data_IF_388912390873
#
_entry.id   IF_388912390873
#
_cell.length_a   1.000
_cell.length_b   1.000
_cell.length_c   1.000
_cell.angle_alpha   90.00
_cell.angle_beta   90.00
_cell.angle_gamma   90.00
#
_symmetry.space_group_name_H-M   'P 1'
#
loop_
_entity.id
_entity.type
_entity.pdbx_description
1 polymer ?
#
# COMPACT_ATOMS: atom_id res chain seq x y z
N UNK A 1 -5.17 -9.75 -10.62
CA UNK A 1 -4.73 -8.34 -10.42
C UNK A 1 -3.66 -7.96 -9.28
N UNK A 2 -4.08 -8.85 -7.85
CA UNK A 2 -3.57 -8.88 -6.88
C UNK A 2 -1.75 -8.84 -7.19
N UNK A 3 -1.19 -9.35 -8.12
CA UNK A 3 -0.07 -10.05 -8.46
C UNK A 3 0.88 -8.19 -8.60
N UNK A 4 -0.11 -7.17 -9.02
CA UNK A 4 0.45 -5.79 -9.95
C UNK A 4 0.26 -5.16 -8.50
N UNK A 5 -0.06 -5.39 -7.34
CA UNK A 5 0.20 -4.65 -6.34
C UNK A 5 1.90 -4.22 -5.80
N UNK A 6 2.39 -3.40 -4.97
CA UNK A 6 3.35 -3.13 -4.22
C UNK A 6 3.33 -4.22 -3.04
N UNK A 7 4.49 -5.21 -2.53
CA UNK A 7 4.18 -5.57 -1.19
C UNK A 7 4.35 -4.53 -0.26
N UNK A 8 3.60 -4.50 0.66
CA UNK A 8 2.91 -3.92 1.88
C UNK A 8 2.72 -3.99 3.08
N UNK A 9 3.13 -3.30 4.10
CA UNK A 9 3.18 -3.97 5.72
C UNK A 9 1.38 -3.70 5.75
N UNK A 10 0.86 -4.41 6.62
CA UNK A 10 -0.87 -4.36 6.65
C UNK A 10 -1.63 -4.59 5.51
N UNK A 11 -1.09 -5.49 4.18
CA UNK A 11 -1.72 -5.18 2.99
C UNK A 11 -2.92 -5.77 3.26
N UNK A 12 -4.38 -5.43 2.85
CA UNK A 12 -5.78 -6.13 2.83
C UNK A 12 -6.40 -7.82 2.38
N UNK A 13 -5.30 -7.72 1.09
CA UNK A 13 -5.37 -8.33 0.13
C UNK A 13 -6.09 -10.03 0.24
N UNK A 14 -5.79 -10.66 1.67
CA UNK A 14 -6.64 -11.63 1.95
C UNK A 14 -7.70 -11.36 2.52
N UNK A 15 -8.19 -10.33 2.93
CA UNK A 15 -9.57 -9.53 3.84
C UNK A 15 -10.47 -8.98 2.72
N UNK A 16 -10.00 -8.82 1.49
CA UNK A 16 -10.93 -8.06 0.65
C UNK A 16 -12.59 -9.05 0.60
N UNK A 17 -12.05 -10.13 0.21
CA UNK A 17 -13.66 -11.16 -0.33
C UNK A 17 -14.39 -10.40 1.26
N UNK A 18 -13.71 -11.15 2.26
CA UNK A 18 -14.80 -10.79 3.66
C UNK A 18 -14.99 -9.51 3.61
N UNK A 19 -14.23 -8.08 3.46
CA UNK A 19 -14.41 -7.05 3.83
C UNK A 19 -15.96 -6.38 2.84
N UNK A 20 -15.61 -6.93 1.24
CA UNK A 20 -17.10 -6.99 0.51
C UNK A 20 -17.97 -7.77 0.65
N UNK A 21 -18.21 -9.10 1.44
CA UNK A 21 -19.21 -9.54 1.70
C UNK A 21 -19.72 -8.93 2.85
N UNK A 22 -19.17 -8.33 3.64
CA UNK A 22 -19.99 -7.43 5.23
C UNK A 22 -20.27 -6.12 4.53
N UNK A 23 -19.70 -5.46 2.94
CA UNK A 23 -20.29 -4.27 2.66
C UNK A 23 -21.91 -4.94 2.10
N UNK A 24 -22.03 -6.21 1.70
CA UNK A 24 -22.67 -6.66 1.00
C UNK A 24 -24.10 -6.93 1.50
N UNK A 25 -23.97 -7.26 3.04
CA UNK A 25 -24.99 -6.69 4.37
C UNK A 25 -26.55 -5.40 4.50
N UNK A 26 -25.16 -4.25 3.93
CA UNK A 26 -25.88 -3.19 4.24
C UNK A 26 -26.42 -2.86 2.74
N UNK A 27 -25.04 -2.30 1.77
CA UNK A 27 -25.62 -1.60 0.10
C UNK A 27 -25.71 -3.68 -0.90
N UNK A 28 -26.61 -3.85 -1.11
CA UNK A 28 -26.70 -4.84 -2.24
C UNK A 28 -25.88 -4.91 -3.60
N UNK A 29 -25.50 -5.75 -3.41
CA UNK A 29 -24.36 -5.60 -4.93
C UNK A 29 -24.82 -5.27 -6.20
N UNK A 30 -26.15 -5.14 -6.33
CA UNK A 30 -26.38 -4.54 -7.68
C UNK A 30 -26.37 -3.26 -7.58
N UNK A 31 -26.10 -2.54 -6.33
CA UNK A 31 -26.48 -0.99 -6.34
C UNK A 31 -24.67 -0.41 -6.58
N UNK A 32 -23.65 -1.69 -6.60
CA UNK A 32 -22.33 -1.59 -6.69
C UNK A 32 -21.98 -0.58 -7.83
N UNK A 33 -22.23 -1.35 -8.88
CA UNK A 33 -22.15 -0.53 -10.22
C UNK A 33 -22.58 1.60 -10.37
N UNK A 34 -23.29 2.18 -9.27
CA UNK A 34 -23.88 2.79 -9.12
C UNK A 34 -23.38 3.55 -8.03
N UNK A 35 -22.39 3.40 -7.25
CA UNK A 35 -22.27 3.72 -5.89
C UNK A 35 -20.62 4.33 -5.84
N UNK A 36 -20.20 4.76 -5.24
CA UNK A 36 -18.75 4.88 -4.76
C UNK A 36 -18.49 5.02 -3.62
N UNK A 37 -16.74 4.23 -3.86
CA UNK A 37 -16.55 3.75 -3.13
C UNK A 37 -15.00 4.86 -2.44
N UNK A 38 -15.60 5.02 -1.12
CA UNK A 38 -14.23 6.10 -0.50
C UNK A 38 -12.99 5.18 0.17
N UNK A 39 -11.76 5.35 0.00
CA UNK A 39 -10.50 4.66 0.65
C UNK A 39 -9.83 6.35 0.96
N UNK A 40 -10.20 6.08 2.43
CA UNK A 40 -8.99 7.57 2.81
C UNK A 40 -8.03 6.90 3.05
N UNK A 41 -7.29 6.02 3.18
CA UNK A 41 -6.06 5.49 3.62
C UNK A 41 -5.79 4.38 2.45
N UNK A 42 -5.10 4.86 1.28
CA UNK A 42 -5.47 3.63 0.45
C UNK A 42 -3.89 2.73 0.63
N UNK A 43 -2.88 3.52 0.65
CA UNK A 43 -1.56 2.28 1.38
C UNK A 43 -1.27 1.32 0.03
N UNK A 44 -1.45 -0.06 -0.19
CA UNK A 44 -1.00 -0.68 -1.28
C UNK A 44 -2.38 -0.56 -2.75
N UNK A 45 -3.04 0.17 -2.53
CA UNK A 45 -4.59 0.15 -2.88
C UNK A 45 -5.08 -1.25 -3.33
N UNK A 46 -4.80 -2.50 -2.35
CA UNK A 46 -5.68 -3.26 -2.32
C UNK A 46 -7.24 -3.64 -2.33
N UNK A 47 -7.42 -2.73 -1.59
CA UNK A 47 -9.07 -2.77 -0.95
C UNK A 47 -10.05 -2.02 -2.32
N UNK A 48 -9.20 -0.89 -2.40
CA UNK A 48 -10.01 -0.05 -3.55
C UNK A 48 -9.28 -0.61 -4.93
N UNK A 49 -8.62 -1.57 -5.16
CA UNK A 49 -8.23 -2.20 -6.73
C UNK A 49 -8.96 -3.65 -6.83
N UNK A 50 -9.81 -3.88 -5.33
CA UNK A 50 -10.92 -4.82 -5.44
C UNK A 50 -11.92 -4.39 -5.30
N UNK A 51 -12.47 -3.26 -5.08
CA UNK A 51 -13.61 -2.17 -4.96
C UNK A 51 -13.68 -1.92 -6.74
N UNK A 52 -12.57 -1.53 -7.89
CA UNK A 52 -12.75 -1.16 -8.73
C UNK A 52 -13.42 -2.49 -9.54
N UNK A 53 -12.95 -3.70 -9.25
CA UNK A 53 -12.89 -5.24 -9.66
C UNK A 53 -14.74 -5.96 -9.33
N UNK A 54 -14.95 -5.08 -8.06
CA UNK A 54 -16.55 -5.11 -8.08
C UNK A 54 -17.41 -4.25 -8.83
N UNK A 55 -17.12 -3.32 -9.77
CA UNK A 55 -18.07 -2.56 -10.21
C UNK A 55 -18.02 -1.09 -9.49
N UNK A 56 -17.31 -0.95 -8.29
CA UNK A 56 -17.52 0.30 -7.30
C UNK A 56 -16.49 1.52 -8.23
N UNK A 57 -17.47 2.78 -8.65
CA UNK A 57 -16.52 4.21 -8.67
C UNK A 57 -15.59 4.37 -7.52
N UNK A 58 -14.31 4.48 -7.80
CA UNK A 58 -13.06 4.72 -6.45
C UNK A 58 -12.85 6.15 -6.49
N UNK A 59 -12.88 6.74 -5.29
CA UNK A 59 -12.36 8.13 -4.72
C UNK A 59 -11.66 7.98 -3.79
N UNK A 60 -10.09 8.13 -4.08
CA UNK A 60 -9.08 7.51 -2.68
C UNK A 60 -8.08 8.40 -2.43
N UNK A 61 -7.35 8.38 -1.56
CA UNK A 61 -6.05 9.35 -0.84
C UNK A 61 -5.30 8.97 -0.24
N UNK A 62 -4.33 9.08 -0.37
CA UNK A 62 -3.06 9.02 0.80
C UNK A 62 -2.02 10.46 0.51
N UNK A 63 -1.40 10.56 2.01
CA UNK A 63 -0.47 11.22 1.70
C UNK A 63 1.28 10.55 1.11
N UNK A 64 1.54 9.44 0.94
CA UNK A 64 2.23 9.14 0.61
C UNK A 64 2.46 8.74 -0.78
N UNK A 65 3.32 9.45 -1.66
CA UNK A 65 3.62 9.50 -3.37
C UNK A 65 3.46 8.06 -3.59
N UNK A 66 4.42 7.43 -3.02
CA UNK A 66 4.38 6.29 -3.57
C UNK A 66 3.05 4.89 -3.54
N UNK A 67 2.25 5.53 -2.47
CA UNK A 67 0.76 5.12 -2.69
C UNK A 67 -0.07 5.62 -4.26
N UNK A 68 -0.41 6.91 -3.40
CA UNK A 68 -0.69 7.92 -4.96
C UNK A 68 -0.16 7.37 -6.42
N UNK A 69 1.35 7.20 -6.20
CA UNK A 69 1.27 6.44 -7.30
C UNK A 69 0.98 4.91 -8.23
N UNK A 70 0.57 4.11 -7.03
CA UNK A 70 0.41 2.99 -6.76
C UNK A 70 -1.22 2.93 -7.30
N UNK A 71 -2.21 4.28 -6.97
CA UNK A 71 -3.76 4.31 -7.15
C UNK A 71 -3.71 4.44 -8.66
N UNK A 72 -2.97 6.27 -8.99
CA UNK A 72 -3.08 5.91 -10.45
C UNK A 72 -2.30 5.16 -11.29
N UNK A 73 -1.90 4.12 -11.47
CA UNK A 73 -1.35 3.26 -12.56
C UNK A 73 -2.35 2.03 -12.05
N UNK A 74 -3.22 1.82 -10.95
CA UNK A 74 -3.62 0.63 -10.81
C UNK A 74 -5.04 0.68 -10.90
N UNK A 75 -5.87 2.31 -10.04
CA UNK A 75 -7.29 2.33 -10.09
C UNK A 75 -7.42 3.42 -10.67
N UNK A 76 -7.00 4.77 -11.17
CA UNK A 76 -7.44 5.77 -12.36
C UNK A 76 -7.13 5.13 -13.33
N UNK A 77 -6.02 4.81 -13.62
CA UNK A 77 -5.59 4.40 -14.77
C UNK A 77 -6.32 3.76 -15.37
N UNK A 78 -7.40 3.14 -16.72
CA UNK A 78 -8.54 2.17 -17.07
C UNK A 78 -7.56 1.39 -18.36
N UNK A 79 -6.59 1.76 -19.43
CA UNK A 79 -6.25 1.31 -20.51
C UNK A 79 -4.61 1.55 -20.30
N UNK A 80 -4.11 2.12 -20.23
CA UNK A 80 -2.52 2.54 -20.65
C UNK A 80 -2.18 1.50 -19.89
N UNK A 81 -1.34 1.09 -21.06
CA UNK A 81 -0.14 -0.23 -20.44
C UNK A 81 1.00 -0.20 -20.14
N UNK A 82 2.02 -0.43 -19.86
CA UNK A 82 3.52 -0.15 -20.13
C UNK A 82 4.14 -1.11 -21.36
N UNK A 83 5.14 -0.57 -22.16
CA UNK A 83 4.84 -1.28 -23.59
C UNK A 83 6.59 -1.60 -23.59
N UNK A 84 6.72 -1.92 -24.83
CA UNK A 84 8.16 -2.50 -24.78
C UNK A 84 9.23 -1.24 -25.04
N UNK A 85 8.52 -0.42 -25.82
CA UNK A 85 9.29 1.12 -25.74
C UNK A 85 9.56 1.52 -24.39
N UNK A 86 8.71 1.64 -23.23
CA UNK A 86 9.21 2.26 -21.99
C UNK A 86 10.60 0.99 -21.41
N UNK A 87 10.06 0.29 -21.55
CA UNK A 87 11.24 -0.72 -21.14
C UNK A 87 13.02 -0.52 -21.44
N UNK A 88 12.73 0.26 -22.94
CA UNK A 88 13.74 0.12 -23.82
C UNK A 88 14.49 1.72 -23.27
N UNK A 89 13.47 2.64 -23.56
CA UNK A 89 13.55 3.99 -22.78
C UNK A 89 14.05 4.44 -21.28
N UNK A 90 13.58 3.50 -20.45
CA UNK A 90 14.17 2.93 -18.99
C UNK A 90 15.69 2.62 -19.10
N UNK A 91 15.98 1.59 -19.36
CA UNK A 91 16.70 0.72 -20.12
C UNK A 91 18.23 1.57 -20.58
N UNK A 92 17.57 2.17 -21.54
CA UNK A 92 18.99 2.79 -22.42
C UNK A 92 18.30 4.16 -22.95
N UNK A 93 18.78 5.14 -21.31
CA UNK A 93 18.40 6.20 -21.85
C UNK A 93 19.12 7.43 -22.41
N UNK A 94 18.94 7.91 -23.00
CA UNK A 94 19.60 9.32 -22.95
C UNK A 94 20.26 10.45 -22.54
N UNK A 95 21.12 10.05 -21.09
CA UNK A 95 21.57 10.95 -20.14
C UNK A 95 21.75 10.29 -18.92
N UNK A 96 22.66 10.52 -18.04
CA UNK A 96 22.98 10.19 -16.48
C UNK A 96 21.49 10.62 -16.08
N UNK A 97 21.75 10.04 -14.54
CA UNK A 97 20.78 10.51 -13.65
C UNK A 97 21.75 11.32 -12.66
N UNK A 98 21.02 11.56 -11.01
CA UNK A 98 21.03 12.09 -10.67
C UNK A 98 22.40 11.92 -9.45
N UNK A 99 22.74 10.51 -9.38
CA UNK A 99 23.46 9.50 -8.87
C UNK A 99 23.35 9.60 -7.09
N UNK A 100 21.98 10.02 -6.43
CA UNK A 100 21.31 9.82 -5.40
C UNK A 100 21.42 8.54 -4.75
N UNK A 101 21.01 7.87 -5.71
CA UNK A 101 20.65 6.64 -5.23
C UNK A 101 22.12 5.77 -4.76
N UNK A 102 22.96 6.20 -5.98
CA UNK A 102 24.39 5.21 -5.59
C UNK A 102 24.93 6.17 -5.07
N UNK A 103 24.76 7.14 -4.36
CA UNK A 103 25.70 8.15 -3.30
C UNK A 103 24.83 7.60 -1.81
N UNK A 104 23.69 7.58 -1.95
CA UNK A 104 23.20 7.85 -0.38
C UNK A 104 22.38 5.90 0.15
N UNK A 105 22.38 4.97 -0.99
CA UNK A 105 21.99 3.76 -0.61
C UNK A 105 23.03 2.30 -0.72
N UNK A 106 24.06 2.69 -1.87
CA UNK A 106 24.82 2.05 -1.92
C UNK A 106 26.54 1.69 -0.41
N UNK A 107 26.52 0.95 0.36
CA UNK A 107 26.02 -0.63 -0.19
C UNK A 107 24.92 -0.97 0.59
N UNK A 108 25.20 -0.11 1.34
CA UNK A 108 23.74 -0.58 2.42
C UNK A 108 21.97 -1.13 2.44
N UNK A 109 21.68 -0.12 0.95
CA UNK A 109 20.63 -1.01 0.23
C UNK A 109 20.54 -1.27 -0.86
N UNK A 110 21.27 -1.11 -1.85
CA UNK A 110 21.31 -1.17 -2.87
C UNK A 110 23.01 -1.73 -3.71
N UNK A 111 23.18 -2.84 -4.44
CA UNK A 111 24.47 -2.95 -5.37
C UNK A 111 25.10 -1.90 -5.78
N UNK A 112 25.75 -1.03 -6.41
CA UNK A 112 26.75 -0.29 -7.53
C UNK A 112 25.72 0.01 -8.52
N UNK A 113 25.75 -1.34 -9.25
CA UNK A 113 24.83 -1.85 -10.62
C UNK A 113 23.42 -1.38 -10.56
N UNK A 114 22.94 -2.25 -9.29
CA UNK A 114 21.32 -1.40 -9.47
C UNK A 114 21.13 0.10 -8.87
N UNK A 115 21.82 0.75 -8.11
CA UNK A 115 21.69 1.70 -7.67
C UNK A 115 22.47 3.02 -9.54
N UNK A 116 23.00 2.69 -10.12
CA UNK A 116 23.44 3.28 -11.21
C UNK A 116 22.20 3.50 -12.34
N UNK A 117 21.71 1.92 -12.71
CA UNK A 117 20.63 1.93 -13.28
C UNK A 117 19.41 2.67 -12.59
N UNK A 118 19.41 2.58 -11.32
CA UNK A 118 17.86 3.17 -10.74
C UNK A 118 18.32 4.77 -10.99
N UNK A 119 19.39 5.44 -10.65
CA UNK A 119 19.18 6.77 -10.82
C UNK A 119 18.83 7.43 -12.15
N UNK A 120 19.54 6.55 -13.55
CA UNK A 120 19.40 6.93 -14.64
C UNK A 120 18.17 6.41 -15.14
N UNK A 121 17.48 5.63 -14.75
CA UNK A 121 16.24 4.90 -14.79
C UNK A 121 15.04 6.14 -14.49
N UNK A 122 15.38 6.72 -13.02
CA UNK A 122 14.32 7.53 -12.47
C UNK A 122 14.68 8.55 -13.23
N UNK A 123 15.62 9.01 -13.34
CA UNK A 123 15.75 10.73 -14.57
C UNK A 123 14.81 10.68 -15.53
N UNK A 124 14.48 9.15 -15.94
CA UNK A 124 13.69 8.73 -17.76
C UNK A 124 12.03 8.73 -17.34
N UNK A 125 11.78 8.51 -16.03
CA UNK A 125 10.54 8.14 -15.67
C UNK A 125 9.39 9.41 -15.43
N UNK A 126 8.65 9.61 -16.53
CA UNK A 126 8.21 10.99 -16.60
C UNK A 126 7.07 10.52 -16.27
N UNK A 127 6.48 9.68 -16.12
CA UNK A 127 4.35 9.14 -15.98
C UNK A 127 5.01 8.48 -14.37
N UNK A 128 3.36 8.52 -13.91
CA UNK A 128 3.52 7.36 -12.71
C UNK A 128 3.14 6.38 -13.26
N UNK A 129 3.03 5.66 -14.32
CA UNK A 129 3.19 4.62 -14.86
C UNK A 129 4.95 3.73 -14.96
N UNK A 130 5.70 4.95 -15.15
CA UNK A 130 7.38 4.58 -15.06
C UNK A 130 8.10 4.11 -14.09
N UNK A 131 7.40 5.35 -13.28
CA UNK A 131 7.88 5.23 -11.32
C UNK A 131 7.34 4.02 -10.69
N UNK A 132 6.22 3.58 -10.94
CA UNK A 132 5.68 2.19 -10.74
C UNK A 132 6.14 1.45 -10.80
N UNK A 133 6.65 1.03 -12.19
CA UNK A 133 7.28 0.37 -12.71
C UNK A 133 8.90 0.31 -12.05
N UNK A 134 9.47 0.65 -11.73
CA UNK A 134 10.56 1.20 -11.06
C UNK A 134 10.38 0.51 -9.84
N UNK A 135 9.47 0.69 -8.99
CA UNK A 135 9.10 0.96 -7.72
C UNK A 135 9.16 -1.10 -7.62
N UNK A 136 8.27 -1.53 -8.57
CA UNK A 136 7.79 -3.02 -8.90
C UNK A 136 9.45 -3.74 -9.15
N UNK A 137 10.26 -2.81 -9.67
CA UNK A 137 11.91 -3.40 -10.20
C UNK A 137 12.70 -3.53 -8.49
N UNK A 138 12.23 -2.37 -7.95
CA UNK A 138 13.31 -2.31 -7.09
C UNK A 138 12.55 -3.70 -5.72
N UNK A 139 11.50 -3.69 -5.58
CA UNK A 139 10.87 -4.71 -5.04
C UNK A 139 11.07 -6.35 -5.65
N UNK A 140 11.62 -6.19 -6.65
CA UNK A 140 12.13 -7.30 -6.60
C UNK A 140 13.45 -7.72 -6.81
N UNK A 141 14.83 -6.79 -7.22
CA UNK A 141 15.59 -6.92 -6.49
C UNK A 141 16.28 -6.75 -5.04
N UNK A 142 14.95 -7.04 -3.73
CA UNK A 142 15.16 -6.66 -2.59
C UNK A 142 14.26 -7.54 -2.23
N UNK A 143 15.11 -8.37 -1.23
CA UNK A 143 14.39 -9.88 -0.51
C UNK A 143 13.54 -9.42 0.35
N UNK A 144 13.74 -8.02 1.05
CA UNK A 144 12.87 -7.81 2.24
C UNK A 144 12.20 -6.32 1.97
N UNK A 145 10.92 -6.26 2.10
CA UNK A 145 10.17 -4.93 2.07
C UNK A 145 10.54 -4.17 3.05
N UNK A 146 11.86 -4.54 3.98
CA UNK A 146 12.29 -3.46 5.02
C UNK A 146 13.06 -3.07 4.55
N UNK A 147 13.20 -1.42 3.94
CA UNK A 147 13.94 -0.42 3.49
C UNK A 147 14.58 -0.04 4.81
N UNK A 148 14.39 -0.03 5.58
CA UNK A 148 15.06 0.64 7.21
C UNK A 148 16.31 0.04 7.97
N UNK A 149 15.83 -1.51 7.42
CA UNK A 149 17.81 -2.29 8.09
C UNK A 149 17.83 -1.87 6.85
N UNK A 150 19.59 -2.37 7.08
CA UNK A 150 20.75 -2.55 6.71
C UNK A 150 20.92 -3.64 5.93
N UNK A 151 21.38 -4.06 4.19
CA UNK A 151 20.72 -4.85 3.53
C UNK A 151 21.94 -5.73 3.64
N UNK A 152 20.88 -7.23 4.60
CA UNK A 152 21.66 -8.43 4.66
C UNK A 152 22.04 -9.22 3.87
N UNK A 153 21.98 -8.70 2.14
CA UNK A 153 22.39 -9.08 0.71
C UNK A 153 24.23 -8.98 1.05
N UNK A 154 24.50 -7.17 1.34
CA UNK A 154 25.79 -6.68 1.21
C UNK A 154 26.72 -7.15 2.51
N UNK A 155 26.02 -7.76 3.21
CA UNK A 155 27.13 -8.01 4.67
C UNK A 155 27.29 -9.76 4.60
N UNK A 156 28.36 -9.96 4.11
CA UNK A 156 28.90 -11.43 4.28
C UNK A 156 27.52 -11.96 5.37
N UNK A 157 27.15 -13.34 4.87
CA UNK A 157 26.01 -13.80 6.12
C UNK A 157 26.72 -14.22 6.66
N UNK A 158 27.59 -14.18 7.80
CA UNK A 158 28.25 -14.34 9.02
C UNK A 158 27.44 -15.48 10.12
N UNK A 159 26.63 -14.92 10.39
CA UNK A 159 26.05 -14.93 11.34
C UNK A 159 24.85 -16.70 11.33
N UNK A 160 25.18 -17.14 10.26
CA UNK A 160 24.07 -18.81 10.44
C UNK A 160 22.72 -18.58 10.22
N UNK A 161 22.44 -17.26 9.77
CA UNK A 161 21.10 -17.26 8.71
C UNK A 161 20.42 -17.54 7.82
N UNK A 162 22.13 -17.51 6.91
CA UNK A 162 21.74 -17.81 5.55
C UNK A 162 21.02 -19.01 4.96
N UNK A 163 21.14 -20.20 5.66
CA UNK A 163 20.10 -21.07 5.22
C UNK A 163 19.36 -20.98 5.16
N UNK A 164 18.32 -20.80 6.80
CA UNK A 164 17.24 -20.89 6.60
C UNK A 164 16.61 -19.37 5.64
N UNK A 165 17.26 -18.01 5.56
CA UNK A 165 16.54 -16.86 4.40
C UNK A 165 17.74 -17.47 2.89
N UNK A 166 18.43 -18.44 3.01
CA UNK A 166 18.35 -18.86 1.05
C UNK A 166 17.29 -19.32 1.03
N UNK A 167 16.41 -20.15 1.69
CA UNK A 167 15.47 -21.03 0.73
C UNK A 167 14.53 -20.03 0.26
N UNK A 168 13.84 -19.10 1.19
CA UNK A 168 12.99 -17.77 1.07
C UNK A 168 13.45 -17.39 0.11
N UNK A 169 14.75 -16.65 -0.17
CA UNK A 169 15.17 -15.54 -0.59
C UNK A 169 15.96 -16.05 -1.88
N UNK A 170 16.05 -17.14 -2.35
CA UNK A 170 16.74 -17.94 -3.40
C UNK A 170 15.99 -16.85 -4.73
N UNK A 171 15.38 -16.60 -4.65
CA UNK A 171 14.37 -16.05 -6.00
C UNK A 171 15.22 -14.64 -6.09
N UNK A 172 14.61 -14.07 -4.86
CA UNK A 172 15.72 -12.60 -5.02
C UNK A 172 17.24 -12.46 -5.26
N UNK A 173 17.67 -13.50 -4.38
CA UNK A 173 19.26 -13.53 -5.18
C UNK A 173 18.97 -13.69 -6.85
N UNK A 174 17.95 -14.76 -7.31
CA UNK A 174 18.75 -14.35 -8.84
C UNK A 174 17.89 -13.97 -9.52
N UNK A 175 17.10 -13.05 -9.13
CA UNK A 175 16.65 -11.91 -9.46
C UNK A 175 17.76 -10.50 -9.92
N UNK A 176 18.45 -10.25 -8.39
CA UNK A 176 19.65 -9.55 -8.52
C UNK A 176 20.63 -9.80 -8.85
N UNK A 177 20.65 -11.14 -10.14
CA UNK A 177 21.96 -11.09 -10.66
C UNK A 177 21.52 -11.23 -12.47
N UNK A 178 20.05 -10.59 -12.68
CA UNK A 178 19.46 -10.68 -13.87
C UNK A 178 19.91 -9.51 -14.66
N UNK A 179 19.65 -9.00 -16.03
CA UNK A 179 19.61 -7.85 -16.39
C UNK A 179 18.69 -6.87 -16.25
N UNK A 180 18.84 -5.79 -15.71
CA UNK A 180 17.38 -5.05 -15.58
C UNK A 180 16.50 -5.02 -16.81
N UNK A 181 16.56 -4.83 -17.79
CA UNK A 181 15.51 -5.51 -18.55
C UNK A 181 14.81 -6.55 -18.80
N UNK A 182 15.25 -7.70 -18.04
CA UNK A 182 14.98 -8.99 -17.83
C UNK A 182 13.93 -8.50 -16.79
N UNK A 183 14.53 -8.20 -15.55
CA UNK A 183 13.42 -7.85 -14.58
C UNK A 183 12.28 -6.89 -14.76
N UNK A 184 12.38 -6.02 -15.75
CA UNK A 184 11.51 -5.36 -15.78
C UNK A 184 10.22 -6.01 -17.05
N UNK A 185 10.72 -6.71 -17.68
CA UNK A 185 9.84 -7.55 -18.62
C UNK A 185 9.23 -8.34 -17.83
N UNK A 186 9.46 -8.73 -16.49
CA UNK A 186 8.67 -9.64 -15.57
C UNK A 186 7.52 -8.60 -15.00
N UNK A 187 8.42 -7.68 -14.40
CA UNK A 187 7.56 -6.81 -13.81
C UNK A 187 6.51 -6.09 -14.90
N UNK A 188 6.41 -5.92 -16.00
CA UNK A 188 5.79 -4.76 -17.17
C UNK A 188 4.21 -5.97 -17.18
N UNK A 189 4.54 -7.59 -17.62
CA UNK A 189 3.32 -8.25 -17.31
C UNK A 189 2.73 -8.43 -16.39
N UNK A 190 3.82 -8.50 -15.19
CA UNK A 190 2.67 -8.20 -13.80
C UNK A 190 1.55 -6.95 -13.47
N UNK A 191 1.89 -6.00 -13.98
CA UNK A 191 1.43 -4.58 -13.80
C UNK A 191 0.26 -4.58 -14.97
N UNK A 192 0.60 -4.87 -16.08
CA UNK A 192 -0.17 -4.80 -16.76
C UNK A 192 -1.58 -5.64 -16.72
N UNK A 193 -1.44 -7.15 -16.31
CA UNK A 193 -2.58 -7.74 -15.61
C UNK A 193 -3.67 -6.87 -14.38
N UNK A 194 -2.54 -5.80 -13.80
CA UNK A 194 -3.62 -5.33 -13.16
C UNK A 194 -4.35 -3.73 -13.51
N UNK A 195 -4.27 -3.10 -14.63
CA UNK A 195 -4.77 -2.55 -15.36
C UNK A 195 -6.05 -2.64 -16.29
N UNK A 196 -7.39 -2.46 -15.37
CA UNK A 196 -8.19 -2.64 -16.65
C UNK A 196 -9.03 -1.60 -16.33
N UNK A 197 -10.19 -1.59 -17.11
CA UNK A 197 -11.31 -0.57 -16.94
C UNK A 197 -12.61 -1.25 -16.21
N UNK A 198 -13.49 -0.72 -15.39
CA UNK A 198 -14.22 -0.69 -14.80
C UNK A 198 -15.72 -0.14 -15.39
N UNK A 199 -15.36 0.98 -16.19
CA UNK A 199 -16.57 2.07 -17.00
C UNK A 199 -16.51 3.58 -16.56
N UNK A 200 -15.95 3.01 -14.86
CA UNK A 200 -15.82 4.55 -14.09
C UNK A 200 -14.45 5.42 -14.05
N UNK A 201 -14.84 6.88 -14.31
CA UNK A 201 -13.40 7.60 -14.00
C UNK A 201 -13.64 7.68 -12.12
N UNK A 202 -12.17 6.72 -11.96
CA UNK A 202 -11.88 6.54 -10.62
C UNK A 202 -10.75 7.99 -10.31
N UNK A 203 -10.51 8.22 -8.91
CA UNK A 203 -10.32 9.59 -9.11
C UNK A 203 -8.81 9.12 -7.45
N UNK A 204 -7.87 9.68 -7.62
CA UNK A 204 -6.50 9.53 -6.42
C UNK A 204 -6.47 10.70 -6.41
N UNK A 205 -6.17 11.09 -4.54
CA UNK A 205 -5.80 12.07 -4.24
C UNK A 205 -4.44 12.10 -3.64
N UNK A 206 -3.37 13.22 -3.30
CA UNK A 206 -2.54 13.15 -2.37
C UNK A 206 -2.91 14.62 -1.38
N UNK A 207 -3.83 14.20 -0.31
CA UNK A 207 -4.08 15.40 1.08
C UNK A 207 -4.12 14.79 1.83
N UNK A 208 -3.94 15.60 2.90
CA UNK A 208 -4.01 15.37 4.17
C UNK A 208 -5.54 14.80 4.59
N UNK A 209 -5.94 13.87 4.84
CA UNK A 209 -6.85 12.81 5.19
C UNK A 209 -8.18 13.48 5.86
N UNK A 210 -7.93 14.74 6.92
CA UNK A 210 -8.77 15.38 7.04
C UNK A 210 -9.34 16.54 6.48
N UNK A 211 -8.42 17.00 5.16
CA UNK A 211 -9.18 17.47 3.77
C UNK A 211 -10.13 16.98 3.05
N UNK A 212 -9.47 15.91 2.98
CA UNK A 212 -9.96 14.78 1.82
C UNK A 212 -11.15 14.26 2.29
N UNK A 213 -11.92 13.91 3.44
CA UNK A 213 -12.94 13.54 3.50
C UNK A 213 -13.97 14.45 3.97
N UNK A 214 -13.09 15.83 3.86
CA UNK A 214 -14.34 16.95 3.80
C UNK A 214 -15.06 17.29 2.55
N UNK A 215 -13.78 16.93 1.24
CA UNK A 215 -14.29 17.11 -0.02
C UNK A 215 -15.13 16.03 -0.54
N UNK A 216 -14.71 14.77 -0.16
CA UNK A 216 -14.85 13.47 -0.76
C UNK A 216 -16.49 13.05 -0.46
N UNK A 217 -17.13 12.79 -1.41
CA UNK A 217 -18.42 12.13 -1.43
C UNK A 217 -18.51 10.81 -2.02
N UNK A 218 -19.69 9.83 -1.67
CA UNK A 218 -19.52 8.37 -1.60
C UNK A 218 -20.37 7.64 -0.82
N UNK A 219 -20.92 6.73 -1.11
CA UNK A 219 -21.69 5.60 -0.71
C UNK A 219 -21.09 4.74 0.87
N UNK A 220 -19.99 4.27 0.42
CA UNK A 220 -18.97 3.63 1.31
C UNK A 220 -17.73 4.16 1.66
N UNK A 221 -17.68 4.73 2.90
CA UNK A 221 -16.24 5.07 3.21
C UNK A 221 -15.61 3.60 3.86
N UNK A 222 -14.17 3.46 3.65
CA UNK A 222 -13.34 2.83 3.89
C UNK A 222 -12.24 3.46 4.68
N UNK A 223 -11.43 3.07 6.00
CA UNK A 223 -10.79 3.35 6.76
C UNK A 223 -9.95 2.17 7.27
N UNK A 224 -8.51 2.38 7.24
CA UNK A 224 -7.83 1.71 7.36
C UNK A 224 -6.26 2.40 7.85
N UNK A 225 -6.41 3.22 8.92
CA UNK A 225 -5.59 4.49 9.48
C UNK A 225 -4.44 3.28 9.72
N UNK A 226 -2.85 4.03 9.95
CA UNK A 226 -2.00 3.59 11.27
C UNK A 226 -2.20 3.46 12.14
N UNK A 227 -1.81 2.71 12.88
CA UNK A 227 -2.44 2.84 14.47
C UNK A 227 -1.11 2.60 15.00
N UNK A 228 -1.24 3.02 16.66
CA UNK A 228 -0.42 2.80 17.48
C UNK A 228 0.33 1.14 17.60
N UNK A 229 1.84 0.96 18.10
CA UNK A 229 2.03 -0.06 17.99
C UNK A 229 2.46 -0.94 16.74
N UNK A 230 1.99 -0.17 15.99
CA UNK A 230 2.49 -0.97 14.45
C UNK A 230 4.10 -0.32 14.20
N UNK A 231 5.03 -0.94 13.20
CA UNK A 231 5.86 -0.51 12.95
C UNK A 231 5.20 1.04 12.12
N UNK A 232 6.46 2.04 12.32
CA UNK A 232 6.37 3.16 11.85
C UNK A 232 6.92 2.80 10.28
N UNK A 233 5.96 3.66 9.29
CA UNK A 233 5.58 3.16 8.06
C UNK A 233 7.02 4.37 7.53
N UNK A 234 6.78 5.11 8.25
CA UNK A 234 7.63 6.94 7.77
C UNK A 234 9.27 6.13 7.77
N UNK A 235 9.54 5.36 8.85
CA UNK A 235 10.95 4.39 8.73
C UNK A 235 11.11 3.65 8.24
N UNK A 236 9.80 2.77 7.56
CA UNK A 236 9.55 1.58 7.07
C UNK A 236 10.17 1.48 5.16
N UNK A 237 9.74 2.91 4.63
CA UNK A 237 9.81 3.09 3.53
C UNK A 237 10.18 4.61 2.84
N UNK A 238 11.48 5.31 3.98
CA UNK A 238 11.76 6.10 4.12
C UNK A 238 13.15 6.08 2.65
N UNK A 239 13.56 5.10 1.99
CA UNK A 239 14.31 5.18 0.83
C UNK A 239 13.37 5.16 -0.05
N UNK A 240 12.60 4.49 -0.48
CA UNK A 240 11.30 4.73 -1.55
C UNK A 240 10.54 6.26 -1.64
N UNK A 241 10.36 6.79 -0.39
CA UNK A 241 10.45 8.24 -0.31
C UNK A 241 11.06 9.22 -0.71
N UNK A 242 12.09 9.36 -0.03
CA UNK A 242 13.37 9.62 -1.06
C UNK A 242 13.44 9.62 -2.24
N UNK A 243 13.72 8.57 -2.95
CA UNK A 243 13.94 8.10 -4.38
C UNK A 243 12.87 8.38 -4.77
N UNK A 244 11.58 9.01 -4.55
CA UNK A 244 10.46 9.39 -5.12
C UNK A 244 10.54 11.03 -5.01
N UNK A 245 11.45 11.44 -4.71
CA UNK A 245 11.97 12.98 -4.15
C UNK A 245 11.00 13.81 -3.01
N UNK A 246 10.63 12.89 -2.17
CA UNK A 246 9.73 13.11 -1.09
C UNK A 246 10.30 13.54 0.38
N UNK A 247 10.43 14.58 0.89
CA UNK A 247 10.95 14.78 2.26
C UNK A 247 10.35 13.76 3.43
N UNK A 248 11.46 13.38 4.26
CA UNK A 248 10.79 12.83 5.67
C UNK A 248 9.41 13.53 6.27
N UNK A 249 8.74 12.82 6.24
CA UNK A 249 7.06 13.27 7.05
C UNK A 249 7.39 12.40 8.06
N UNK A 250 6.77 13.47 9.05
CA UNK A 250 6.27 13.29 10.66
C UNK A 250 5.70 12.20 10.54
N UNK A 251 5.92 11.65 11.64
CA UNK A 251 5.10 10.59 12.72
C UNK A 251 3.57 10.76 12.51
N UNK A 252 2.86 9.68 11.48
CA UNK A 252 1.18 9.79 11.58
C UNK A 252 0.77 10.23 12.97
N UNK A 253 -0.55 11.08 13.11
CA UNK A 253 -1.03 11.90 14.03
C UNK A 253 -1.92 10.18 14.46
N UNK A 254 -2.48 9.50 13.88
CA UNK A 254 -2.52 8.21 14.17
C UNK A 254 -1.92 6.90 14.97
N UNK A 255 -0.77 6.73 14.68
CA UNK A 255 0.16 6.27 14.85
C UNK A 255 1.30 6.48 16.42
N UNK A 256 0.40 7.88 16.73
CA UNK A 256 0.94 9.12 17.96
C UNK A 256 -0.08 8.10 19.24
N UNK A 257 0.49 8.87 20.79
CA UNK A 257 -0.54 8.70 21.82
C UNK A 257 -1.66 9.30 21.46
N UNK A 258 -1.53 10.34 20.96
CA UNK A 258 -3.22 10.62 20.70
C UNK A 258 -3.92 10.71 19.43
N UNK A 259 -3.20 8.89 19.13
CA UNK A 259 -4.30 8.72 17.94
C UNK A 259 -6.13 8.02 17.81
N UNK A 260 -6.30 8.17 19.01
CA UNK A 260 -7.61 7.68 19.22
C UNK A 260 -8.86 9.25 19.33
N UNK A 261 -7.99 10.43 19.54
CA UNK A 261 -8.53 11.70 19.40
C UNK A 261 -8.19 11.85 17.86
N UNK A 262 -7.53 11.83 17.19
CA UNK A 262 -6.94 12.14 15.92
C UNK A 262 -8.86 11.10 15.09
N UNK A 263 -8.52 9.99 15.39
CA UNK A 263 -9.74 9.22 14.48
C UNK A 263 -11.48 9.89 15.26
N UNK A 264 -11.27 10.05 16.39
CA UNK A 264 -12.31 10.97 16.87
C UNK A 264 -12.76 12.04 15.62
N UNK A 265 -11.73 13.19 15.95
CA UNK A 265 -11.73 14.48 14.71
C UNK A 265 -11.97 14.02 13.75
N UNK A 266 -11.58 12.75 12.95
CA UNK A 266 -11.77 12.51 11.25
C UNK A 266 -13.30 11.90 11.45
N UNK A 267 -13.82 11.15 12.39
CA UNK A 267 -15.31 10.74 12.24
C UNK A 267 -16.02 11.64 12.48
N UNK A 268 -16.00 12.86 12.58
CA UNK A 268 -17.04 13.85 13.18
C UNK A 268 -17.12 14.51 11.51
N UNK A 269 -15.74 14.67 10.57
CA UNK A 269 -15.94 14.74 9.09
C UNK A 269 -16.47 13.75 8.25
N UNK A 270 -16.94 12.22 8.86
CA UNK A 270 -17.26 11.00 7.97
C UNK A 270 -18.37 11.21 8.01
N UNK A 271 -19.49 11.99 8.72
CA UNK A 271 -21.15 11.74 8.88
C UNK A 271 -21.48 11.65 7.78
N UNK A 272 -21.50 12.40 6.46
CA UNK A 272 -21.97 12.35 4.83
C UNK A 272 -21.98 11.14 4.68
N UNK A 273 -20.57 10.18 5.05
CA UNK A 273 -20.45 8.53 4.28
C UNK A 273 -22.17 7.72 5.07
N UNK A 274 -22.50 6.97 4.23
CA UNK A 274 -24.10 6.15 5.02
C UNK A 274 -23.51 5.19 5.27
N UNK A 275 -22.26 4.62 4.91
CA UNK A 275 -21.96 3.28 5.17
C UNK A 275 -20.26 3.16 5.95
N UNK A 276 -19.60 3.03 6.72
CA UNK A 276 -18.65 3.06 7.55
C UNK A 276 -18.10 1.75 7.05
N UNK A 277 -16.33 1.41 6.87
CA UNK A 277 -16.00 0.34 6.94
C UNK A 277 -14.62 0.54 7.10
N UNK A 278 -14.15 -0.11 8.90
CA UNK A 278 -12.80 0.49 9.65
C UNK A 278 -11.99 -1.05 9.60
N UNK A 279 -10.82 -0.84 9.02
CA UNK A 279 -10.31 -2.01 9.28
C UNK A 279 -9.21 -1.75 10.57
N UNK A 280 -8.80 -2.85 11.68
CA UNK A 280 -8.24 -2.18 12.92
C UNK A 280 -7.41 -3.54 13.29
N UNK A 281 -6.41 -3.31 13.26
CA UNK A 281 -5.36 -4.54 13.89
C UNK A 281 -5.35 -4.74 15.46
N UNK A 282 -4.92 -6.22 15.58
CA UNK A 282 -4.54 -6.18 17.18
C UNK A 282 -3.73 -5.33 18.01
N UNK A 283 -2.74 -4.43 17.10
CA UNK A 283 -1.39 -4.54 17.55
C UNK A 283 -1.67 -3.16 19.05
N UNK A 284 -3.32 -2.13 19.06
CA UNK A 284 -3.45 -1.81 20.46
C UNK A 284 -4.02 -2.47 21.53
N UNK A 285 -4.20 -4.18 20.95
CA UNK A 285 -5.46 -4.58 21.72
C UNK A 285 -6.32 -4.47 22.43
N UNK A 286 -7.03 -5.20 23.49
CA UNK A 286 -8.77 -5.19 23.17
C UNK A 286 -9.07 -3.47 23.43
N UNK A 287 -8.39 -3.02 24.49
CA UNK A 287 -9.13 -1.65 25.19
C UNK A 287 -8.84 -0.77 23.98
N UNK A 288 -8.14 -1.16 23.24
CA UNK A 288 -7.94 -0.03 21.74
C UNK A 288 -9.21 0.29 21.11
N UNK A 289 -9.37 -1.17 20.80
CA UNK A 289 -10.55 -1.66 20.20
C UNK A 289 -12.25 -1.19 20.60
N UNK A 290 -11.97 -1.36 21.94
CA UNK A 290 -13.48 -0.72 22.91
C UNK A 290 -13.79 1.17 22.63
N UNK A 291 -12.37 1.65 22.48
CA UNK A 291 -12.45 2.80 22.22
C UNK A 291 -12.93 3.40 21.04
N UNK A 292 -12.66 2.63 20.14
CA UNK A 292 -12.92 2.84 18.61
C UNK A 292 -13.76 2.52 18.52
N UNK A 293 -14.28 1.84 18.54
CA UNK A 293 -15.87 1.37 18.81
C UNK A 293 -16.72 2.09 19.70
N UNK A 294 -16.10 2.67 21.07
CA UNK A 294 -16.63 3.90 21.52
C UNK A 294 -17.10 4.88 20.65
N UNK A 295 -16.16 5.51 19.62
CA UNK A 295 -15.58 6.76 19.00
C UNK A 295 -16.59 6.68 17.62
N UNK A 296 -16.82 5.74 17.08
CA UNK A 296 -17.82 5.20 15.91
C UNK A 296 -19.28 5.45 16.61
N UNK A 297 -19.88 5.01 17.67
CA UNK A 297 -20.94 4.42 18.53
C UNK A 297 -21.61 5.88 18.47
N UNK A 298 -20.73 7.19 18.77
CA UNK A 298 -21.30 8.02 18.75
C UNK A 298 -21.47 8.78 17.99
N UNK A 299 -21.76 8.77 16.59
CA UNK A 299 -21.66 8.85 15.32
C UNK A 299 -22.80 8.02 14.51
N UNK A 300 -22.64 6.55 14.62
CA UNK A 300 -22.84 5.16 13.70
C UNK A 300 -23.86 3.84 14.96
N UNK A 301 -24.84 3.37 14.02
CA UNK A 301 -24.68 2.28 14.81
C UNK A 301 -24.15 1.32 14.65
N UNK A 302 -23.32 0.56 15.68
CA UNK A 302 -21.74 -0.57 15.19
C UNK A 302 -21.88 -1.60 14.89
N UNK A 303 -21.30 -2.42 14.36
CA UNK A 303 -20.63 -3.48 14.53
C UNK A 303 -19.39 -4.06 14.10
N UNK A 304 -18.96 -4.54 15.22
CA UNK A 304 -17.68 -4.70 14.96
C UNK A 304 -17.16 -6.71 15.31
N UNK A 305 -16.78 -7.00 14.35
CA UNK A 305 -16.16 -8.46 14.07
C UNK A 305 -14.78 -8.68 14.08
N UNK A 306 -14.07 -10.05 14.78
CA UNK A 306 -12.83 -10.28 14.85
C UNK A 306 -12.57 -11.18 13.43
N UNK A 307 -11.84 -11.46 13.17
CA UNK A 307 -10.86 -12.01 12.44
C UNK A 307 -9.74 -12.99 12.23
N UNK A 308 -9.21 -13.98 12.05
CA UNK A 308 -8.18 -14.41 12.06
C UNK A 308 -7.11 -14.01 11.27
N UNK A 309 -6.41 -13.12 11.07
CA UNK A 309 -5.58 -12.53 10.16
C UNK A 309 -3.79 -12.52 10.50
N UNK A 310 -3.09 -13.34 9.08
CA UNK A 310 -1.70 -12.51 9.39
C UNK A 310 -1.16 -12.04 8.32
N UNK A 311 -0.67 -10.96 9.18
CA UNK A 311 0.12 -9.66 8.71
C UNK A 311 1.36 -9.74 7.97
N UNK A 312 1.78 -10.81 8.51
CA UNK A 312 3.61 -11.12 7.50
C UNK A 312 3.57 -12.84 8.21
N UNK A 313 3.34 -12.78 7.09
CA UNK A 313 3.33 -14.49 6.95
C UNK A 313 5.07 -14.69 6.78
N UNK A 314 6.02 -14.15 6.28
CA UNK A 314 7.29 -14.42 5.89
C UNK A 314 8.28 -14.08 7.19
N UNK A 315 8.08 -13.26 7.78
CA UNK A 315 9.21 -12.75 9.21
C UNK A 315 8.67 -13.02 10.65
N UNK A 316 7.46 -13.37 10.76
CA UNK A 316 6.84 -13.60 11.73
C UNK A 316 6.73 -14.51 12.48
N UNK A 317 7.63 -14.69 13.75
CA UNK A 317 7.45 -16.27 14.67
C UNK A 317 5.90 -16.88 14.92
N UNK A 318 5.48 -18.50 15.04
CA UNK A 318 4.30 -19.02 14.54
C UNK A 318 3.54 -18.48 16.04
N UNK A 319 3.96 -18.35 16.59
CA UNK A 319 3.25 -17.35 18.34
C UNK A 319 3.03 -16.05 17.73
N UNK A 320 3.63 -15.06 17.22
CA UNK A 320 3.09 -14.07 16.52
C UNK A 320 2.03 -14.26 15.45
N UNK A 321 2.13 -15.23 14.66
CA UNK A 321 0.87 -15.81 13.33
C UNK A 321 0.08 -16.04 14.28
N UNK A 322 -0.08 -16.73 14.81
CA UNK A 322 -1.88 -17.36 16.34
C UNK A 322 -2.28 -16.23 16.82
N UNK A 323 -1.45 -15.38 17.22
CA UNK A 323 -1.77 -14.03 18.15
C UNK A 323 -2.65 -13.01 17.13
N UNK A 324 -2.22 -13.10 15.75
CA UNK A 324 -2.64 -11.73 14.81
C UNK A 324 -3.85 -11.50 14.54
N UNK A 325 -4.65 -10.89 14.98
CA UNK A 325 -5.92 -10.56 14.85
C UNK A 325 -6.17 -9.18 14.01
N UNK A 326 -7.78 -9.27 13.27
CA UNK A 326 -8.17 -8.05 12.51
C UNK A 326 -9.39 -8.15 12.80
N UNK A 327 -9.86 -6.69 13.34
CA UNK A 327 -11.34 -6.32 13.29
C UNK A 327 -11.89 -5.80 11.70
N UNK A 328 -13.23 -5.54 11.87
CA UNK A 328 -13.97 -4.88 10.93
C UNK A 328 -14.96 -4.22 11.60
N UNK A 329 -14.72 -3.06 11.52
CA UNK A 329 -16.05 -2.46 12.14
C UNK A 329 -16.94 -1.71 11.55
N UNK A 330 -17.81 -1.60 11.38
CA UNK A 330 -18.85 -1.25 10.21
C UNK A 330 -19.69 -0.26 11.22
N UNK A 331 -20.28 0.80 10.75
CA UNK A 331 -20.67 2.41 11.10
C UNK A 331 -21.69 2.39 10.09
N UNK A 332 -23.14 2.64 10.65
CA UNK A 332 -24.15 2.41 9.36
C UNK A 332 -25.76 3.13 10.79
N UNK A 333 -25.89 3.87 9.58
CA UNK A 333 -27.20 4.43 10.03
C UNK A 333 -28.21 3.71 10.91
N UNK A 334 -28.93 4.28 11.77
CA UNK A 334 -29.88 3.70 12.33
C UNK A 334 -31.32 3.87 11.14
N UNK A 335 -31.94 2.79 11.18
CA UNK A 335 -32.78 2.63 10.02
C UNK A 335 -34.13 3.07 11.20
#
# INVERSE_FOLDING_TARGET
MFRALLPYYGGKRKLCPIIFKKISEYLPREKWAHSVFVDAFLGSGAVSLYAKAQGFRIVANDIAERSVIAGKVLIENNETLVTDADLHRLCFPNGGGSGIIEKEFVPDVFTRRHAAFLDTAFANAKRPLDQYLLLKYIFAIRPYSKFSSPNAFNRPMEDGRFDEIKQTYTKHIKDNLKPPLAILKTEKATVNVGIFSNGHQNQISKKDVFEFVEEAEGDVLYCDPPYAGTLAYENEYQVLDKILGEEMKPKSPFSSDGGMEALGELFEGCQKFPLWVISFGNAGGKNELAKLVGIVSKHRKCEAKEFAYQHCGAVASEAHKQKSREWLILGHNAN
#
